data_IF_084190285306
#
_entry.id   IF_084190285306
#
_cell.length_a   1.000
_cell.length_b   1.000
_cell.length_c   1.000
_cell.angle_alpha   90.00
_cell.angle_beta   90.00
_cell.angle_gamma   90.00
#
_symmetry.space_group_name_H-M   'P 1'
#
loop_
_entity.id
_entity.type
_entity.pdbx_description
1 polymer ?
#
# COMPACT_ATOMS: atom_id res chain seq x y z
N UNK A 1 -13.63 4.08 14.90
CA UNK A 1 -12.11 3.86 13.89
C UNK A 1 -12.32 4.10 12.67
N UNK A 2 -11.22 5.20 12.43
CA UNK A 2 -11.42 5.68 11.08
C UNK A 2 -10.43 4.50 10.26
N UNK A 3 -10.92 4.31 9.55
CA UNK A 3 -10.02 3.58 8.06
C UNK A 3 -9.76 5.02 7.51
N UNK A 4 -8.34 4.59 7.71
CA UNK A 4 -7.27 5.72 6.62
C UNK A 4 -6.52 4.45 5.73
N UNK A 5 -7.12 5.30 3.70
CA UNK A 5 -6.52 4.28 3.15
C UNK A 5 -5.80 5.38 2.28
N UNK A 6 -4.89 5.65 0.99
CA UNK A 6 -3.83 6.31 0.82
C UNK A 6 -3.51 4.88 -0.61
N UNK A 7 -3.02 5.12 -1.56
CA UNK A 7 -2.45 4.85 -2.29
C UNK A 7 -1.09 5.86 -3.19
N UNK A 8 -0.10 5.53 -3.51
CA UNK A 8 1.12 6.51 -4.16
C UNK A 8 1.24 6.39 -5.01
N UNK A 9 1.34 6.57 -6.26
CA UNK A 9 1.78 5.99 -7.69
C UNK A 9 2.74 6.72 -8.06
N UNK A 10 4.23 5.96 -8.27
CA UNK A 10 5.52 6.15 -8.84
C UNK A 10 5.71 5.95 -10.31
N UNK A 11 6.56 6.57 -11.30
CA UNK A 11 6.80 6.31 -12.23
C UNK A 11 6.61 5.32 -12.82
N UNK A 12 7.03 3.54 -11.84
CA UNK A 12 6.81 2.32 -12.25
C UNK A 12 6.11 1.64 -10.92
N UNK A 13 5.79 2.02 -10.48
CA UNK A 13 5.11 0.98 -9.07
C UNK A 13 4.34 1.90 -8.36
N UNK A 14 3.61 1.21 -7.57
CA UNK A 14 2.40 1.70 -6.61
C UNK A 14 2.63 1.54 -4.81
N UNK A 15 2.45 2.19 -4.02
CA UNK A 15 2.69 1.97 -2.95
C UNK A 15 0.64 2.10 -2.11
N UNK A 16 0.22 1.26 -1.69
CA UNK A 16 -0.88 0.84 -1.02
C UNK A 16 -1.02 1.06 0.87
N UNK A 17 -1.66 1.86 1.26
CA UNK A 17 -1.72 1.94 2.84
C UNK A 17 -2.87 1.80 3.00
N UNK A 18 -3.01 0.92 4.33
CA UNK A 18 -4.34 0.72 4.62
C UNK A 18 -4.16 0.58 6.52
N UNK A 19 -5.05 1.41 6.71
CA UNK A 19 -5.06 1.48 8.48
C UNK A 19 -6.26 0.82 8.92
N UNK A 20 -6.24 -0.74 9.62
CA UNK A 20 -7.44 -1.54 9.97
C UNK A 20 -7.00 -1.91 11.64
N UNK A 21 -8.02 -1.40 12.08
CA UNK A 21 -7.99 -1.61 13.87
C UNK A 21 -6.68 -1.62 14.59
N UNK A 22 -6.03 -0.59 14.09
CA UNK A 22 -5.02 -0.07 14.49
C UNK A 22 -3.40 -0.93 14.31
N UNK A 23 -3.67 -1.52 12.97
CA UNK A 23 -2.83 -1.92 12.20
C UNK A 23 -2.88 -1.34 11.18
N UNK A 24 -1.00 -1.31 10.63
CA UNK A 24 -0.82 -0.46 9.16
C UNK A 24 -0.40 -1.42 8.88
N UNK A 25 -1.13 -1.58 7.29
CA UNK A 25 -0.86 -2.32 6.50
C UNK A 25 0.13 -1.86 5.39
N UNK A 26 1.30 -1.79 4.52
CA UNK A 26 1.24 -1.78 3.65
C UNK A 26 1.75 -2.73 2.50
N UNK A 27 1.50 -2.22 1.14
CA UNK A 27 1.21 -3.03 -0.06
C UNK A 27 2.20 -2.41 -1.12
N UNK A 28 3.04 -2.91 -1.78
CA UNK A 28 4.92 -1.80 -2.33
C UNK A 28 4.40 -3.14 -3.84
N UNK A 29 4.20 -2.71 -4.62
CA UNK A 29 4.40 -3.50 -6.16
C UNK A 29 6.39 -2.45 -5.96
N UNK A 30 6.91 -3.92 -6.81
CA UNK A 30 8.32 -3.78 -7.19
C UNK A 30 8.36 -3.36 -9.02
N UNK A 31 7.58 -3.89 -9.39
CA UNK A 31 6.84 -3.66 -11.09
C UNK A 31 5.50 -3.82 -10.93
N UNK A 32 4.87 -3.30 -11.78
CA UNK A 32 3.38 -3.32 -12.08
C UNK A 32 2.10 -4.52 -12.37
N UNK A 33 3.36 -5.60 -12.60
CA UNK A 33 3.17 -7.26 -12.51
C UNK A 33 3.75 -8.10 -10.93
N UNK A 34 4.74 -7.19 -10.01
CA UNK A 34 4.94 -8.07 -8.76
C UNK A 34 4.39 -6.93 -7.39
N UNK A 35 3.64 -7.70 -6.57
CA UNK A 35 3.35 -7.68 -5.39
C UNK A 35 3.96 -7.80 -4.13
N UNK A 36 4.42 -7.14 -3.20
CA UNK A 36 5.30 -7.30 -1.81
C UNK A 36 4.49 -7.08 -0.79
N UNK A 37 4.42 -7.48 0.37
CA UNK A 37 3.52 -7.16 1.47
C UNK A 37 4.63 -6.80 2.53
N UNK A 38 4.59 -5.74 3.58
CA UNK A 38 5.38 -5.55 4.35
C UNK A 38 5.10 -5.74 5.55
#
# INVERSE_FOLDING_TARGET
MRVTNWILVLECAYMEFSSWRGKNVYRRTVAYDSVVWC
#
